data_IF_000791343484
#
_entry.id   IF_000791343484
#
_cell.length_a   1.000
_cell.length_b   1.000
_cell.length_c   1.000
_cell.angle_alpha   90.00
_cell.angle_beta   90.00
_cell.angle_gamma   90.00
#
_symmetry.space_group_name_H-M   'P 1'
#
loop_
_entity.id
_entity.type
_entity.pdbx_description
1 polymer ?
#
# COMPACT_ATOMS: atom_id res chain seq x y z
N UNK A 1 -47.07 0.18 3.12
CA UNK A 1 -46.03 0.35 3.86
C UNK A 1 -44.71 -0.40 3.19
N UNK A 2 -44.16 -0.64 2.17
CA UNK A 2 -43.19 -0.90 1.58
C UNK A 2 -42.70 -0.48 0.24
N UNK A 3 -43.46 0.96 -0.29
CA UNK A 3 -43.36 1.45 -1.42
C UNK A 3 -41.93 2.53 -1.38
N UNK A 4 -41.35 2.73 -0.34
CA UNK A 4 -40.55 3.49 0.22
C UNK A 4 -39.17 2.66 0.00
N UNK A 5 -38.90 1.10 -0.14
CA UNK A 5 -38.22 0.20 -0.04
C UNK A 5 -38.32 -0.10 -1.38
N UNK A 6 -39.15 -0.20 -1.85
CA UNK A 6 -39.23 -0.34 -3.83
C UNK A 6 -38.39 0.80 -4.19
N UNK A 7 -39.23 1.56 -4.08
CA UNK A 7 -38.39 2.76 -4.77
C UNK A 7 -37.05 3.06 -4.43
N UNK A 8 -36.33 2.85 -3.35
CA UNK A 8 -34.83 2.97 -2.76
C UNK A 8 -34.36 1.48 -4.20
N UNK A 9 -34.68 0.38 -3.89
CA UNK A 9 -34.10 -0.85 -4.49
C UNK A 9 -34.21 -0.23 -6.09
N UNK A 10 -34.92 0.49 -6.81
CA UNK A 10 -34.70 0.53 -8.49
C UNK A 10 -34.10 1.77 -8.43
N UNK A 11 -33.66 2.87 -7.64
CA UNK A 11 -32.63 3.54 -7.24
C UNK A 11 -31.18 2.99 -7.44
N UNK A 12 -31.20 2.01 -6.33
CA UNK A 12 -30.05 1.43 -6.55
C UNK A 12 -29.64 0.57 -7.60
N UNK A 13 -30.87 -0.08 -8.76
CA UNK A 13 -30.57 -0.90 -9.47
C UNK A 13 -30.28 0.54 -10.87
N UNK A 14 -31.26 1.18 -10.88
CA UNK A 14 -30.78 2.38 -11.86
C UNK A 14 -29.49 2.67 -11.77
N UNK A 15 -28.56 3.49 -11.15
CA UNK A 15 -27.33 3.62 -10.33
C UNK A 15 -26.02 2.52 -11.23
N UNK A 16 -26.48 1.19 -10.55
CA UNK A 16 -25.70 0.33 -10.68
C UNK A 16 -25.53 0.40 -12.31
N UNK A 17 -26.69 0.82 -12.95
CA UNK A 17 -26.64 0.25 -14.71
C UNK A 17 -25.79 1.72 -15.16
N UNK A 18 -25.79 2.59 -14.39
CA UNK A 18 -25.03 3.76 -14.98
C UNK A 18 -24.38 3.68 -14.64
N UNK A 19 -23.29 3.74 -13.61
CA UNK A 19 -21.83 3.09 -12.99
C UNK A 19 -21.04 2.33 -13.90
N UNK A 20 -21.71 1.11 -14.07
CA UNK A 20 -21.54 0.25 -14.88
C UNK A 20 -20.70 0.21 -16.26
N UNK A 21 -22.00 1.66 -16.60
CA UNK A 21 -21.64 2.26 -18.28
C UNK A 21 -20.27 3.22 -18.03
N UNK A 22 -20.14 3.34 -17.19
CA UNK A 22 -18.65 4.29 -16.59
C UNK A 22 -17.76 3.45 -16.41
N UNK A 23 -18.20 2.68 -16.20
CA UNK A 23 -16.82 1.63 -15.62
C UNK A 23 -16.21 1.29 -17.06
N UNK A 24 -16.97 0.58 -18.04
CA UNK A 24 -16.52 0.56 -19.16
C UNK A 24 -16.05 1.45 -19.96
N UNK A 25 -16.12 3.06 -20.01
CA UNK A 25 -15.37 3.88 -20.18
C UNK A 25 -14.11 4.36 -20.10
N UNK A 26 -14.04 4.67 -18.43
CA UNK A 26 -13.41 4.82 -17.81
C UNK A 26 -12.88 4.04 -16.77
N UNK A 27 -11.42 3.43 -17.25
CA UNK A 27 -11.05 2.41 -16.65
C UNK A 27 -10.16 2.45 -15.26
N UNK A 28 -10.07 3.64 -15.40
CA UNK A 28 -9.68 4.34 -13.69
C UNK A 28 -10.41 4.03 -12.72
N UNK A 29 -11.94 3.41 -12.58
CA UNK A 29 -12.73 3.43 -11.93
C UNK A 29 -12.63 1.82 -11.63
N UNK A 30 -12.22 1.70 -10.16
CA UNK A 30 -11.89 0.57 -9.57
C UNK A 30 -13.17 -0.30 -9.09
N UNK A 31 -13.29 -1.42 -10.31
CA UNK A 31 -14.76 -2.13 -9.93
C UNK A 31 -15.20 -2.63 -8.94
N UNK A 32 -14.48 -3.17 -7.94
CA UNK A 32 -14.32 -3.61 -6.56
C UNK A 32 -15.17 -2.37 -5.54
N UNK A 33 -15.03 -1.55 -6.13
CA UNK A 33 -15.54 -0.13 -4.89
C UNK A 33 -16.70 0.45 -5.44
N UNK A 34 -17.57 0.14 -6.61
CA UNK A 34 -18.21 0.80 -7.47
C UNK A 34 -20.13 0.08 -6.73
N UNK A 35 -20.01 -0.96 -5.96
CA UNK A 35 -21.08 -1.37 -4.95
C UNK A 35 -21.33 -0.69 -3.85
N UNK A 36 -20.05 -0.21 -3.12
CA UNK A 36 -20.00 0.54 -1.57
C UNK A 36 -20.03 1.76 -2.26
N UNK A 37 -20.33 2.31 -3.32
CA UNK A 37 -19.90 3.71 -3.59
C UNK A 37 -21.82 4.13 -3.65
N UNK A 38 -22.12 3.04 -4.79
CA UNK A 38 -23.55 3.86 -4.84
C UNK A 38 -24.61 3.48 -3.63
N UNK A 39 -24.06 2.57 -2.70
CA UNK A 39 -24.62 2.17 -1.33
C UNK A 39 -24.69 3.56 -0.86
N UNK A 40 -23.39 3.91 -0.67
CA UNK A 40 -23.45 5.71 0.26
C UNK A 40 -23.75 6.96 -0.56
N UNK A 41 -24.48 6.92 -2.06
CA UNK A 41 -24.61 7.82 -2.51
C UNK A 41 -26.23 7.90 -2.56
N UNK A 42 -26.93 6.30 -2.48
CA UNK A 42 -28.01 5.96 -2.25
C UNK A 42 -28.99 6.23 -0.88
N UNK A 43 -27.72 5.58 -0.31
CA UNK A 43 -28.39 5.39 1.39
C UNK A 43 -28.09 6.67 2.48
N UNK A 44 -26.48 7.18 1.74
CA UNK A 44 -25.74 8.09 2.45
C UNK A 44 -24.44 7.04 3.49
N UNK A 45 -23.26 7.89 3.51
CA UNK A 45 -22.30 7.61 3.82
C UNK A 45 -22.82 6.71 5.71
N UNK A 46 -22.20 5.74 5.66
CA UNK A 46 -22.44 4.65 7.47
C UNK A 46 -22.58 5.39 8.16
N UNK A 47 -23.74 5.77 9.20
CA UNK A 47 -23.59 6.77 10.44
C UNK A 47 -23.50 5.55 11.47
N UNK A 48 -22.44 5.63 11.67
CA UNK A 48 -22.19 4.56 13.33
C UNK A 48 -22.59 4.96 14.40
N UNK A 49 -23.33 5.97 14.35
CA UNK A 49 -23.62 6.57 15.89
C UNK A 49 -25.07 7.39 16.31
N UNK A 50 -26.19 6.87 15.21
CA UNK A 50 -27.32 6.86 15.30
C UNK A 50 -28.01 5.36 16.16
N UNK A 51 -27.49 5.23 17.42
CA UNK A 51 -28.42 4.93 18.45
C UNK A 51 -29.03 5.92 19.30
N UNK A 52 -29.85 6.55 18.86
CA UNK A 52 -30.48 7.52 19.80
C UNK A 52 -31.23 7.13 20.84
N UNK A 53 -30.78 6.46 22.02
CA UNK A 53 -31.52 6.26 23.00
C UNK A 53 -32.17 7.02 23.75
N UNK A 54 -33.42 7.36 23.40
CA UNK A 54 -34.12 8.16 24.01
C UNK A 54 -34.40 8.38 25.80
N UNK A 55 -33.33 8.91 26.07
CA UNK A 55 -33.73 8.43 27.95
C UNK A 55 -32.21 9.22 28.51
N UNK A 56 -32.34 10.47 29.26
CA UNK A 56 -31.65 10.90 30.12
C UNK A 56 -29.96 10.64 30.11
N UNK A 57 -29.57 11.90 29.50
CA UNK A 57 -28.39 12.11 28.76
C UNK A 57 -27.43 11.91 30.29
N UNK A 58 -26.75 10.89 30.26
CA UNK A 58 -25.25 10.70 31.36
C UNK A 58 -24.45 11.79 30.74
N UNK A 59 -24.52 12.88 31.72
CA UNK A 59 -23.28 13.69 32.11
C UNK A 59 -22.18 12.85 31.89
N UNK A 60 -21.33 13.18 30.39
CA UNK A 60 -19.69 12.55 30.81
C UNK A 60 -19.02 12.79 32.09
N UNK A 61 -19.23 12.13 32.92
CA UNK A 61 -18.14 12.07 34.48
C UNK A 61 -17.09 11.62 33.65
N UNK A 62 -16.53 12.88 33.66
CA UNK A 62 -14.89 12.74 33.70
C UNK A 62 -14.25 11.69 34.70
N UNK A 63 -14.32 10.23 34.26
CA UNK A 63 -12.90 9.50 35.12
C UNK A 63 -12.08 9.89 34.89
N UNK A 64 -11.52 11.00 35.54
CA UNK A 64 -9.65 11.37 35.25
C UNK A 64 -9.26 9.90 35.67
N UNK A 65 -9.04 9.22 34.20
CA UNK A 65 -7.67 7.91 34.26
C UNK A 65 -7.09 7.87 32.82
N UNK A 66 -5.92 8.67 32.80
CA UNK A 66 -4.99 8.60 31.49
C UNK A 66 -4.47 7.11 31.45
N UNK A 67 -5.05 6.38 30.82
CA UNK A 67 -4.46 5.02 30.53
C UNK A 67 -3.76 5.45 28.86
N UNK A 68 -3.28 5.84 28.79
CA UNK A 68 -2.25 6.35 27.68
C UNK A 68 -1.57 5.06 27.20
N UNK A 69 -2.20 3.48 27.06
CA UNK A 69 -1.51 2.49 25.87
C UNK A 69 -1.79 2.93 24.70
N UNK A 70 -1.23 3.55 24.40
CA UNK A 70 -1.22 3.23 22.99
C UNK A 70 -1.52 1.87 21.98
N UNK A 71 -2.19 1.89 21.30
CA UNK A 71 -2.81 0.99 20.10
C UNK A 71 -1.14 0.20 19.66
N UNK A 72 -1.01 -1.22 20.00
CA UNK A 72 -0.01 -1.38 19.32
C UNK A 72 0.84 -1.16 17.95
N UNK A 73 2.19 -0.85 18.21
CA UNK A 73 2.52 -0.42 17.10
C UNK A 73 3.06 -1.73 16.21
N UNK A 74 1.85 -1.61 14.92
CA UNK A 74 2.31 -2.98 13.59
C UNK A 74 3.58 -2.53 12.97
N UNK A 75 4.09 -1.40 13.14
CA UNK A 75 4.95 -1.02 12.79
C UNK A 75 6.63 -1.65 12.50
N UNK A 76 6.80 -2.38 13.78
CA UNK A 76 8.22 -3.35 13.75
C UNK A 76 8.74 -4.29 12.99
N UNK A 77 7.63 -5.09 12.61
CA UNK A 77 7.82 -6.72 12.19
C UNK A 77 7.96 -6.36 10.70
N UNK A 78 6.90 -5.29 9.86
CA UNK A 78 7.16 -5.17 8.56
C UNK A 78 8.60 -4.11 8.18
N UNK A 79 8.94 -3.20 9.47
CA UNK A 79 10.21 -2.33 9.10
C UNK A 79 11.26 -2.88 9.26
N UNK A 80 11.09 -3.87 10.08
CA UNK A 80 12.62 -5.06 10.43
C UNK A 80 12.96 -5.95 9.45
N UNK A 81 11.68 -6.70 8.73
CA UNK A 81 11.86 -7.53 7.25
C UNK A 81 12.12 -6.73 6.34
N UNK A 82 12.02 -5.30 6.04
CA UNK A 82 12.44 -4.60 4.74
C UNK A 82 13.87 -3.72 4.95
N UNK A 83 14.41 -3.85 6.68
CA UNK A 83 15.32 -3.60 7.09
C UNK A 83 16.66 -4.88 6.23
N UNK A 84 16.09 -5.88 6.76
CA UNK A 84 16.90 -7.53 6.41
C UNK A 84 16.87 -7.40 4.89
N UNK A 85 16.36 -6.97 4.28
CA UNK A 85 16.11 -7.28 2.86
C UNK A 85 17.00 -6.09 2.10
N UNK A 86 17.37 -4.64 3.08
CA UNK A 86 17.95 -3.67 2.43
C UNK A 86 19.61 -4.37 2.94
N UNK A 87 19.45 -5.08 4.03
CA UNK A 87 21.41 -5.48 4.53
C UNK A 87 21.18 -6.65 3.52
N UNK A 88 20.72 -7.09 2.99
CA UNK A 88 20.82 -8.26 1.89
C UNK A 88 21.33 -7.90 0.35
N UNK A 89 20.71 -6.92 -0.11
CA UNK A 89 20.88 -5.95 -1.08
C UNK A 89 22.38 -5.49 -0.73
N UNK A 90 22.54 -4.63 0.03
CA UNK A 90 23.83 -4.60 0.02
C UNK A 90 25.22 -5.10 0.31
N UNK A 91 24.74 -6.10 0.51
CA UNK A 91 25.65 -7.42 0.56
C UNK A 91 26.04 -7.83 -0.53
N UNK A 92 24.89 -8.11 -1.57
CA UNK A 92 25.20 -8.43 -2.85
C UNK A 92 25.98 -7.46 -3.64
N UNK A 93 25.53 -6.69 -3.57
CA UNK A 93 26.22 -5.20 -4.13
C UNK A 93 27.52 -5.13 -4.02
N UNK A 94 28.34 -5.14 -2.76
CA UNK A 94 29.27 -5.04 -2.18
C UNK A 94 30.36 -6.22 -2.97
N UNK A 95 29.63 -7.32 -2.78
CA UNK A 95 30.68 -8.88 -3.13
C UNK A 95 30.43 -8.67 -5.06
N UNK A 96 29.67 -8.34 -6.25
CA UNK A 96 29.95 -8.25 -6.70
C UNK A 96 30.39 -6.81 -7.52
N UNK A 97 30.73 -6.09 -6.69
CA UNK A 97 31.27 -4.60 -7.16
C UNK A 97 33.14 -5.41 -6.86
N UNK A 98 33.02 -5.87 -5.61
CA UNK A 98 34.24 -6.75 -5.42
C UNK A 98 34.96 -7.51 -6.07
N UNK A 99 33.79 -8.06 -6.82
CA UNK A 99 34.35 -9.30 -8.05
C UNK A 99 34.72 -8.56 -9.25
N UNK A 100 33.76 -7.53 -9.73
CA UNK A 100 34.13 -6.60 -11.19
C UNK A 100 35.57 -5.69 -10.70
N UNK A 101 36.04 -5.80 -9.53
CA UNK A 101 37.29 -4.89 -9.07
C UNK A 101 38.48 -5.84 -9.28
N UNK A 102 38.37 -7.00 -8.92
CA UNK A 102 39.57 -8.41 -8.97
C UNK A 102 39.34 -8.45 -10.32
N UNK A 103 38.57 -8.88 -11.28
CA UNK A 103 38.84 -8.92 -12.62
C UNK A 103 39.23 -8.12 -13.10
N UNK A 104 39.24 -6.54 -13.08
CA UNK A 104 39.19 -5.43 -13.42
C UNK A 104 40.96 -5.49 -13.24
N UNK A 105 41.39 -5.56 -12.00
CA UNK A 105 42.78 -5.67 -11.83
C UNK A 105 43.54 -6.83 -12.41
N UNK A 106 43.15 -8.09 -12.72
CA UNK A 106 43.45 -9.26 -13.62
C UNK A 106 44.05 -9.22 -14.67
N UNK A 107 43.15 -8.56 -15.25
CA UNK A 107 42.42 -7.47 -17.28
C UNK A 107 43.92 -6.77 -17.10
N UNK A 108 44.07 -6.07 -15.88
CA UNK A 108 45.11 -4.58 -16.08
C UNK A 108 46.68 -5.68 -15.65
N UNK A 109 46.76 -6.33 -15.23
CA UNK A 109 48.02 -7.26 -15.01
C UNK A 109 48.34 -7.76 -16.40
N UNK A 110 47.38 -8.47 -16.66
CA UNK A 110 47.49 -9.40 -18.50
C UNK A 110 47.78 -8.36 -19.22
N UNK A 111 47.58 -7.09 -19.46
CA UNK A 111 47.60 -6.22 -20.32
C UNK A 111 49.11 -5.79 -20.54
N UNK A 112 49.45 -5.43 -19.18
CA UNK A 112 50.84 -4.85 -18.15
C UNK A 112 51.97 -5.87 -18.86
N UNK A 113 52.33 -7.25 -18.26
CA UNK A 113 51.86 -8.09 -18.97
C UNK A 113 52.54 -8.19 -20.76
N UNK A 114 51.74 -8.19 -21.09
CA UNK A 114 51.29 -8.19 -23.13
C UNK A 114 52.15 -7.14 -23.56
N UNK A 115 51.92 -6.33 -23.12
CA UNK A 115 52.71 -4.90 -23.33
C UNK A 115 54.19 -4.46 -23.11
N UNK A 116 54.77 -5.23 -22.09
CA UNK A 116 56.30 -5.30 -21.79
C UNK A 116 56.51 -6.17 -22.48
N UNK A 117 56.10 -7.41 -22.98
CA UNK A 117 56.77 -8.63 -23.70
C UNK A 117 56.91 -7.98 -25.75
N UNK A 118 55.79 -6.95 -25.69
CA UNK A 118 56.09 -6.69 -27.28
C UNK A 118 57.03 -5.58 -27.28
N UNK A 119 57.52 -4.68 -26.14
CA UNK A 119 58.52 -4.01 -26.67
C UNK A 119 59.86 -4.44 -26.27
N UNK A 120 59.72 -5.94 -25.52
CA UNK A 120 61.38 -6.01 -25.84
C UNK A 120 61.58 -7.28 -27.02
N UNK A 121 60.90 -6.86 -27.87
CA UNK A 121 60.96 -7.95 -29.68
C UNK A 121 61.02 -6.53 -30.55
N UNK A 122 61.65 -5.32 -30.01
CA UNK A 122 61.85 -4.64 -31.10
C UNK A 122 63.77 -4.12 -30.92
#
# INVERSE_FOLDING_TARGET
MTSEAGEIMEKIKEKKAEYEGIALTDSSVNLENIDNRIITEVLGPERYDRVRFQGSGVTPTQYFGSGSQQYMPFGSQAQAEVQRLRDQIAQMQANTVEQIAEEGLDIGEEIYCKSAKIGKRR
#
